data_IF_698574466888
#
_entry.id   IF_698574466888
#
_cell.length_a   1.000
_cell.length_b   1.000
_cell.length_c   1.000
_cell.angle_alpha   90.00
_cell.angle_beta   90.00
_cell.angle_gamma   90.00
#
_symmetry.space_group_name_H-M   'P 1'
#
loop_
_entity.id
_entity.type
_entity.pdbx_description
1 polymer ?
#
# COMPACT_ATOMS: atom_id res chain seq x y z
N UNK A 1 -12.13 11.31 73.38
CA UNK A 1 -11.97 12.35 72.67
C UNK A 1 -11.12 12.48 71.31
N UNK A 2 -10.74 12.18 70.23
CA UNK A 2 -10.66 13.00 69.35
C UNK A 2 -10.57 11.66 67.68
N UNK A 3 -11.17 12.35 67.24
CA UNK A 3 -11.58 11.24 65.43
C UNK A 3 -10.33 11.39 65.13
N UNK A 4 -10.02 10.44 63.89
CA UNK A 4 -9.07 10.44 62.47
C UNK A 4 -10.11 9.53 61.42
N UNK A 5 -11.15 9.66 61.02
CA UNK A 5 -11.27 9.16 59.90
C UNK A 5 -11.57 9.84 58.58
N UNK A 6 -10.51 10.32 57.65
CA UNK A 6 -10.35 10.74 56.81
C UNK A 6 -9.79 10.28 55.69
N UNK A 7 -9.85 10.19 54.70
CA UNK A 7 -9.60 10.08 53.26
C UNK A 7 -9.02 9.48 52.67
N UNK A 8 -9.41 8.38 52.19
CA UNK A 8 -9.08 7.11 51.11
C UNK A 8 -10.29 6.73 50.37
N UNK A 9 -11.28 8.10 49.13
CA UNK A 9 -11.78 8.10 48.19
C UNK A 9 -11.47 8.52 46.59
N UNK A 10 -10.89 9.52 46.74
CA UNK A 10 -10.54 10.44 45.48
C UNK A 10 -9.01 9.90 44.76
N UNK A 11 -8.94 8.74 44.44
CA UNK A 11 -7.78 8.05 43.70
C UNK A 11 -8.41 6.93 42.65
N UNK A 12 -8.93 6.49 43.05
CA UNK A 12 -9.23 5.30 42.15
C UNK A 12 -10.27 5.13 41.02
N UNK A 13 -11.35 6.48 41.65
CA UNK A 13 -12.19 6.87 40.27
C UNK A 13 -11.32 7.88 39.03
N UNK A 14 -10.40 8.23 39.73
CA UNK A 14 -9.26 8.90 38.75
C UNK A 14 -8.74 8.41 37.33
N UNK A 15 -8.28 7.39 38.41
CA UNK A 15 -7.77 6.36 37.45
C UNK A 15 -8.40 5.32 36.70
N UNK A 16 -9.61 4.71 37.53
CA UNK A 16 -10.28 4.05 36.26
C UNK A 16 -10.97 4.92 35.21
N UNK A 17 -11.41 6.28 35.30
CA UNK A 17 -11.60 6.98 34.21
C UNK A 17 -10.92 7.07 33.08
N UNK A 18 -9.44 7.39 33.32
CA UNK A 18 -8.30 7.51 32.43
C UNK A 18 -7.58 6.49 31.15
N UNK A 19 -7.88 4.67 32.46
CA UNK A 19 -7.73 3.86 31.47
C UNK A 19 -9.05 3.78 30.83
N UNK A 20 -10.16 3.35 30.93
CA UNK A 20 -11.41 3.56 29.98
C UNK A 20 -11.66 4.47 29.01
N UNK A 21 -11.09 5.78 29.03
CA UNK A 21 -10.69 6.53 27.77
C UNK A 21 -9.40 5.84 27.05
N UNK A 22 -8.33 5.55 27.45
CA UNK A 22 -7.37 5.36 26.93
C UNK A 22 -7.97 3.77 26.06
N UNK A 23 -8.30 3.13 26.60
CA UNK A 23 -8.71 1.65 25.91
C UNK A 23 -9.78 1.88 24.93
N UNK A 24 -10.89 2.82 24.68
CA UNK A 24 -11.42 3.74 23.51
C UNK A 24 -11.39 4.14 22.83
N UNK A 25 -9.82 4.84 23.05
CA UNK A 25 -9.45 5.79 21.92
C UNK A 25 -8.14 4.81 21.26
N UNK A 26 -7.69 3.48 22.02
CA UNK A 26 -6.84 2.48 20.80
C UNK A 26 -7.58 1.79 20.28
N UNK A 27 -8.72 1.27 20.24
CA UNK A 27 -9.68 0.42 19.70
C UNK A 27 -10.28 1.51 18.11
N UNK A 28 -10.65 2.94 19.16
CA UNK A 28 -10.87 3.17 17.72
C UNK A 28 -10.43 3.76 16.66
N UNK A 29 -8.71 3.92 16.80
CA UNK A 29 -7.71 4.03 16.66
C UNK A 29 -7.32 3.09 15.64
N UNK A 30 -7.33 1.72 16.13
CA UNK A 30 -7.22 0.14 15.58
C UNK A 30 -8.21 0.03 14.57
N UNK A 31 -9.63 0.81 14.85
CA UNK A 31 -10.59 0.44 13.60
C UNK A 31 -10.32 1.34 12.38
N UNK A 32 -9.90 2.51 12.72
CA UNK A 32 -9.46 3.36 11.89
C UNK A 32 -8.37 2.70 10.63
N UNK A 33 -7.40 2.35 11.38
CA UNK A 33 -6.15 1.30 10.63
C UNK A 33 -6.62 0.33 10.05
N UNK A 34 -7.26 -0.62 10.08
CA UNK A 34 -7.61 -1.75 9.70
C UNK A 34 -8.61 -1.15 8.95
N UNK A 35 -9.76 0.01 9.03
CA UNK A 35 -10.40 0.47 7.73
C UNK A 35 -9.86 0.54 6.45
N UNK A 36 -8.58 1.65 7.04
CA UNK A 36 -8.18 2.02 5.68
C UNK A 36 -7.44 1.25 4.74
N UNK A 37 -6.30 0.06 5.62
CA UNK A 37 -6.00 -1.45 5.05
C UNK A 37 -7.04 -2.04 4.28
N UNK A 38 -7.76 -2.49 4.72
CA UNK A 38 -9.13 -3.21 4.03
C UNK A 38 -9.55 -2.38 2.56
N UNK A 39 -9.71 -0.60 2.53
CA UNK A 39 -10.31 -0.20 1.34
C UNK A 39 -9.37 -0.48 0.50
N UNK A 40 -7.79 -0.11 0.43
CA UNK A 40 -7.27 -0.97 -0.26
C UNK A 40 -6.89 -2.41 -1.08
N UNK A 41 -7.20 -3.12 0.08
CA UNK A 41 -7.51 -4.82 -0.49
C UNK A 41 -8.36 -5.15 -0.96
N UNK A 42 -9.13 -4.47 -0.93
CA UNK A 42 -10.93 -4.85 -1.40
C UNK A 42 -10.71 -4.08 -2.77
N UNK A 43 -10.22 -2.82 -2.90
CA UNK A 43 -10.18 -2.47 -4.20
C UNK A 43 -9.18 -3.05 -5.21
N UNK A 44 -8.34 -3.58 -4.54
CA UNK A 44 -7.28 -4.30 -5.83
C UNK A 44 -7.67 -5.50 -5.97
N UNK A 45 -8.74 -6.43 -4.79
CA UNK A 45 -9.21 -7.69 -5.18
C UNK A 45 -10.49 -7.20 -6.27
N UNK A 46 -10.96 -6.65 -6.34
CA UNK A 46 -11.89 -6.15 -6.76
C UNK A 46 -11.24 -5.32 -8.72
N UNK A 47 -10.77 -4.94 -8.55
CA UNK A 47 -9.74 -4.94 -10.14
C UNK A 47 -9.32 -6.02 -10.06
N UNK A 48 -8.71 -7.04 -9.59
CA UNK A 48 -8.62 -8.24 -10.36
C UNK A 48 -9.73 -9.19 -10.93
N UNK A 49 -10.69 -8.86 -10.00
CA UNK A 49 -12.18 -9.39 -10.36
C UNK A 49 -12.30 -8.71 -11.59
N UNK A 50 -12.47 -8.39 -12.42
CA UNK A 50 -12.78 -6.89 -13.19
C UNK A 50 -12.02 -7.07 -14.62
N UNK A 51 -12.47 -8.04 -15.48
CA UNK A 51 -12.09 -8.12 -16.41
C UNK A 51 -12.08 -7.03 -17.89
N UNK A 52 -11.88 -5.80 -17.32
CA UNK A 52 -12.07 -4.52 -17.81
C UNK A 52 -10.71 -4.16 -17.69
N UNK A 53 -10.09 -4.71 -16.91
CA UNK A 53 -8.76 -4.18 -16.16
C UNK A 53 -7.51 -5.32 -16.28
N UNK A 54 -6.35 -4.92 -17.24
CA UNK A 54 -5.00 -5.28 -17.45
C UNK A 54 -3.68 -5.03 -16.56
N UNK A 55 -2.70 -5.53 -17.71
CA UNK A 55 -1.37 -4.85 -17.51
C UNK A 55 -0.78 -4.39 -18.44
N UNK A 56 -0.76 -2.78 -18.14
CA UNK A 56 0.02 -1.63 -18.94
C UNK A 56 1.31 -1.17 -18.34
N UNK A 57 2.78 -1.30 -18.56
CA UNK A 57 3.94 -0.58 -18.58
C UNK A 57 4.22 0.10 -19.97
N UNK A 58 3.26 0.46 -20.72
CA UNK A 58 3.44 1.40 -21.58
C UNK A 58 3.96 0.57 -22.38
N UNK A 59 4.05 1.60 -24.08
CA UNK A 59 4.58 0.77 -25.04
C UNK A 59 5.92 1.04 -25.08
N UNK A 60 6.80 1.90 -24.40
CA UNK A 60 8.09 2.16 -24.10
C UNK A 60 8.56 2.01 -23.13
N UNK A 61 9.90 1.37 -22.38
CA UNK A 61 10.24 1.33 -20.91
C UNK A 61 10.11 2.62 -20.63
N UNK A 62 9.82 3.21 -19.55
CA UNK A 62 9.65 4.84 -19.10
C UNK A 62 11.22 5.47 -19.32
N UNK A 63 11.37 6.07 -19.47
CA UNK A 63 12.81 7.06 -19.77
C UNK A 63 12.19 8.80 -19.48
N UNK A 64 13.26 10.13 -18.62
CA UNK A 64 13.23 11.11 -18.70
C UNK A 64 12.05 11.66 -20.19
N UNK A 65 12.69 10.94 -21.46
CA UNK A 65 12.38 11.87 -22.90
C UNK A 65 10.79 10.81 -23.29
N UNK A 66 10.86 9.39 -22.87
CA UNK A 66 9.45 9.09 -22.87
C UNK A 66 8.90 8.86 -21.77
N UNK A 67 7.98 9.63 -20.76
CA UNK A 67 7.04 8.43 -19.76
C UNK A 67 6.43 7.68 -20.58
N UNK A 68 5.84 6.61 -19.05
CA UNK A 68 4.93 5.74 -19.64
C UNK A 68 3.68 6.25 -20.41
N UNK A 69 3.66 5.82 -21.43
CA UNK A 69 2.43 6.21 -22.37
C UNK A 69 0.95 5.08 -22.11
N UNK A 70 -0.23 5.80 -22.14
CA UNK A 70 -0.94 4.58 -22.36
C UNK A 70 -2.13 4.39 -21.16
N UNK A 71 -2.26 2.86 -21.08
CA UNK A 71 -3.55 3.06 -19.71
C UNK A 71 -3.27 2.43 -18.60
N UNK A 72 -1.67 2.48 -18.33
CA UNK A 72 -1.04 2.66 -16.73
C UNK A 72 -1.49 2.98 -15.41
N UNK A 73 -2.65 4.54 -15.79
CA UNK A 73 -3.06 5.00 -14.49
C UNK A 73 -4.72 4.09 -14.44
N UNK A 74 -5.11 3.65 -15.47
CA UNK A 74 -6.67 3.20 -15.58
C UNK A 74 -6.94 2.73 -17.17
N UNK A 75 -7.73 2.06 -17.93
CA UNK A 75 -7.86 1.25 -17.03
C UNK A 75 -7.04 0.27 -16.98
N UNK A 76 -6.16 -0.28 -17.25
CA UNK A 76 -4.59 -1.10 -17.09
C UNK A 76 -3.82 -0.71 -16.07
N UNK A 77 -3.03 -1.35 -15.20
CA UNK A 77 -1.82 -0.57 -14.39
C UNK A 77 -0.62 -1.49 -14.61
N UNK A 78 0.39 -0.93 -14.26
CA UNK A 78 1.69 -1.81 -14.16
C UNK A 78 2.20 -2.30 -12.67
N UNK A 79 2.69 -2.79 -11.65
CA UNK A 79 2.73 -3.04 -10.42
C UNK A 79 2.97 -1.87 -9.95
N UNK A 80 3.37 -0.80 -9.71
CA UNK A 80 3.79 0.18 -9.35
C UNK A 80 2.03 1.13 -9.01
N UNK A 81 1.95 1.64 -10.47
CA UNK A 81 0.65 2.34 -10.40
C UNK A 81 -0.53 1.29 -9.98
N UNK A 82 -0.73 -0.17 -10.07
CA UNK A 82 -1.87 -0.18 -9.64
C UNK A 82 -1.71 -0.40 -7.71
N UNK A 83 -0.64 -0.41 -6.87
CA UNK A 83 -0.60 -0.10 -5.36
C UNK A 83 -0.90 1.31 -5.33
N UNK A 84 -0.22 2.25 -6.20
CA UNK A 84 -0.34 3.71 -6.22
C UNK A 84 -1.89 4.14 -5.79
N UNK A 85 -2.26 3.75 -6.79
CA UNK A 85 -3.82 3.82 -7.30
C UNK A 85 -5.01 3.07 -5.95
N UNK A 86 -4.58 2.09 -5.39
CA UNK A 86 -5.12 1.36 -4.00
C UNK A 86 -4.71 2.01 -3.14
N UNK A 87 -3.89 1.95 -3.23
CA UNK A 87 -3.53 3.33 -1.77
C UNK A 87 -4.15 4.69 -2.04
N UNK A 88 -4.28 5.05 -2.74
CA UNK A 88 -5.00 6.22 -3.32
C UNK A 88 -6.58 6.25 -3.12
N UNK A 89 -6.93 4.89 -3.79
CA UNK A 89 -8.49 5.10 -3.44
C UNK A 89 -8.68 4.61 -1.62
N UNK A 90 -8.25 4.18 -1.58
CA UNK A 90 -8.12 4.39 0.58
C UNK A 90 -7.46 5.33 1.26
N UNK A 91 -7.57 6.53 0.32
CA UNK A 91 -7.37 7.61 0.87
C UNK A 91 -5.96 8.11 1.38
N UNK A 92 -5.17 7.26 0.83
CA UNK A 92 -3.33 8.00 1.08
C UNK A 92 -2.87 8.78 0.12
N UNK A 93 -2.35 10.00 -0.01
CA UNK A 93 -2.19 11.11 -1.07
C UNK A 93 -0.75 10.77 -1.56
N UNK A 94 -0.87 9.30 -2.27
CA UNK A 94 0.43 9.10 -2.82
C UNK A 94 0.80 9.40 -4.46
N UNK A 95 -0.30 10.30 -4.77
CA UNK A 95 -0.22 10.82 -6.22
C UNK A 95 0.54 12.74 -5.60
N UNK A 96 0.17 12.38 -5.06
CA UNK A 96 0.31 13.90 -4.29
C UNK A 96 1.78 14.20 -3.30
N UNK A 97 2.18 12.50 -2.95
CA UNK A 97 3.38 12.54 -1.96
C UNK A 97 4.32 12.77 -3.44
N UNK A 98 4.12 11.17 -4.55
CA UNK A 98 4.71 11.29 -5.72
C UNK A 98 5.18 12.46 -6.69
N UNK A 99 4.41 13.65 -6.48
CA UNK A 99 4.47 14.99 -7.09
C UNK A 99 5.37 15.73 -6.31
N UNK A 100 5.48 15.52 -4.97
CA UNK A 100 6.46 16.44 -4.15
C UNK A 100 7.79 15.79 -4.00
N UNK A 101 8.11 14.26 -4.84
CA UNK A 101 9.17 13.61 -4.48
C UNK A 101 10.23 14.09 -5.89
N UNK A 102 11.39 14.28 -5.34
CA UNK A 102 12.73 14.92 -6.26
C UNK A 102 12.84 14.11 -7.80
N UNK A 103 12.61 12.58 -6.98
CA UNK A 103 12.68 11.90 -8.38
C UNK A 103 11.31 12.03 -9.57
N UNK A 104 10.49 12.64 -9.13
CA UNK A 104 8.99 13.20 -10.41
C UNK A 104 10.27 14.07 -11.23
N UNK A 105 10.75 14.87 -10.95
CA UNK A 105 11.15 15.65 -12.23
C UNK A 105 12.41 15.28 -12.39
N UNK A 106 13.26 14.59 -12.00
CA UNK A 106 14.83 14.12 -12.31
C UNK A 106 14.25 12.73 -13.05
N UNK A 107 13.84 11.67 -12.82
CA UNK A 107 13.16 10.79 -14.03
C UNK A 107 12.10 10.73 -15.05
N UNK A 108 10.95 11.68 -14.96
CA UNK A 108 10.01 11.66 -16.12
C UNK A 108 9.74 13.28 -16.03
N UNK A 109 10.55 13.96 -15.68
CA UNK A 109 10.70 15.42 -16.23
C UNK A 109 8.93 16.25 -15.68
N UNK A 110 8.76 15.63 -14.75
CA UNK A 110 7.32 16.29 -13.54
C UNK A 110 5.89 15.53 -15.00
N UNK A 111 6.39 14.53 -15.75
CA UNK A 111 5.19 13.81 -16.84
C UNK A 111 4.37 12.51 -16.25
N UNK A 112 4.90 11.87 -14.98
CA UNK A 112 4.55 10.52 -15.07
C UNK A 112 3.29 10.57 -13.82
N UNK A 113 2.11 9.96 -14.13
CA UNK A 113 1.34 10.32 -12.88
C UNK A 113 1.42 9.60 -11.84
N UNK A 114 1.59 8.53 -11.43
CA UNK A 114 2.18 7.71 -10.49
C UNK A 114 3.89 7.19 -10.38
N UNK A 115 4.71 7.07 -9.39
CA UNK A 115 5.62 6.65 -9.04
C UNK A 115 6.19 5.26 -9.46
N UNK A 116 7.07 4.60 -9.28
CA UNK A 116 7.42 3.19 -9.33
C UNK A 116 7.92 2.13 -8.21
N UNK A 117 8.13 0.99 -7.99
CA UNK A 117 8.46 0.17 -7.24
C UNK A 117 9.78 0.44 -6.25
N UNK A 118 10.54 1.28 -7.25
CA UNK A 118 12.02 1.92 -6.14
C UNK A 118 11.36 3.19 -5.56
N UNK A 119 10.68 4.14 -5.73
CA UNK A 119 9.98 5.69 -5.45
C UNK A 119 9.15 5.36 -4.28
N UNK A 120 8.32 4.33 -4.21
CA UNK A 120 6.79 4.04 -3.72
C UNK A 120 7.29 4.16 -1.88
N UNK A 121 8.59 3.76 -1.47
CA UNK A 121 8.78 3.95 0.35
C UNK A 121 9.17 5.47 0.43
N UNK A 122 10.62 6.41 -0.42
CA UNK A 122 10.40 7.75 0.20
C UNK A 122 8.87 8.34 0.20
N UNK A 123 7.50 7.63 -0.89
CA UNK A 123 6.51 8.43 -1.08
C UNK A 123 5.36 7.97 0.21
N UNK A 124 5.61 6.81 0.43
CA UNK A 124 4.82 6.11 1.40
C UNK A 124 5.45 7.03 3.28
N UNK A 125 6.69 7.65 3.17
CA UNK A 125 7.24 7.93 4.02
C UNK A 125 6.89 9.68 4.18
N UNK A 126 6.74 9.80 2.94
CA UNK A 126 5.73 11.17 3.49
C UNK A 126 4.27 11.60 3.98
N UNK A 127 3.69 10.29 3.66
CA UNK A 127 2.62 10.24 4.06
C UNK A 127 2.78 10.42 5.58
N UNK A 128 3.42 9.66 6.31
CA UNK A 128 3.49 9.39 7.71
C UNK A 128 2.52 7.78 7.82
N UNK A 129 2.78 7.03 8.46
CA UNK A 129 2.36 6.15 9.11
C UNK A 129 2.24 4.75 8.75
N UNK A 130 3.63 4.65 7.78
CA UNK A 130 4.43 3.21 7.51
C UNK A 130 5.35 3.27 7.99
N UNK A 131 6.01 1.53 8.66
CA UNK A 131 7.21 0.92 8.61
C UNK A 131 7.54 0.33 7.78
N UNK A 132 8.85 0.51 7.28
CA UNK A 132 9.55 -0.60 6.78
C UNK A 132 10.15 -1.38 7.22
N UNK A 133 10.08 -2.92 7.08
CA UNK A 133 10.91 -3.93 7.11
C UNK A 133 11.72 -4.28 6.35
N UNK A 134 12.90 -5.13 6.27
CA UNK A 134 13.12 -6.06 5.37
C UNK A 134 12.54 -7.24 5.22
N UNK A 135 12.34 -7.94 4.23
CA UNK A 135 11.81 -8.86 3.74
C UNK A 135 12.12 -10.37 4.90
N UNK A 136 13.37 -10.02 5.34
CA UNK A 136 13.83 -11.48 6.20
C UNK A 136 13.22 -11.16 7.68
N UNK A 137 12.85 -9.92 7.83
CA UNK A 137 12.72 -9.61 9.34
C UNK A 137 11.07 -10.07 9.57
N UNK A 138 10.44 -10.27 8.40
CA UNK A 138 8.94 -10.42 8.29
C UNK A 138 8.13 -10.99 7.45
N UNK A 139 8.70 -11.50 6.67
CA UNK A 139 8.15 -13.10 6.12
C UNK A 139 7.43 -14.03 6.56
N UNK A 140 7.65 -14.50 7.63
CA UNK A 140 6.92 -15.43 8.60
C UNK A 140 5.85 -14.49 9.59
N UNK A 141 5.43 -13.19 9.55
CA UNK A 141 4.43 -12.58 10.39
C UNK A 141 4.23 -11.46 9.33
N UNK A 142 3.75 -11.69 7.73
CA UNK A 142 3.06 -10.71 7.28
C UNK A 142 2.04 -10.79 7.30
N UNK A 143 0.90 -8.97 7.21
CA UNK A 143 -0.18 -9.06 7.76
C UNK A 143 -1.11 -8.57 6.62
N UNK A 144 -2.32 -9.27 6.38
CA UNK A 144 -2.68 -8.57 4.89
C UNK A 144 -3.04 -6.84 5.17
N UNK A 145 -2.45 -6.24 3.83
CA UNK A 145 -2.60 -5.19 3.96
C UNK A 145 -0.79 -4.81 3.84
N UNK A 146 0.15 -5.78 4.17
CA UNK A 146 1.31 -5.56 4.01
C UNK A 146 1.87 -4.74 2.29
N UNK A 147 2.60 -4.07 1.50
CA UNK A 147 3.18 -3.93 0.53
C UNK A 147 4.50 -4.33 0.79
N UNK A 148 4.54 -5.60 -0.05
CA UNK A 148 5.61 -6.20 -0.30
C UNK A 148 6.25 -5.66 -2.06
N UNK A 149 7.35 -5.70 -1.79
CA UNK A 149 8.40 -5.35 -2.57
C UNK A 149 9.83 -5.21 -2.83
N UNK A 150 9.78 -5.72 -3.98
CA UNK A 150 11.25 -5.51 -4.66
C UNK A 150 11.73 -4.06 -5.58
N UNK A 151 12.79 -3.28 -4.95
CA UNK A 151 12.30 -1.59 -5.50
C UNK A 151 12.73 -1.85 -6.86
N UNK A 152 13.47 -2.73 -7.20
CA UNK A 152 14.36 -2.95 -8.58
C UNK A 152 13.37 -3.85 -9.65
N UNK A 153 12.33 -4.50 -9.01
CA UNK A 153 11.38 -5.09 -9.85
C UNK A 153 10.13 -5.02 -9.93
N UNK A 154 9.48 -5.08 -8.89
CA UNK A 154 7.88 -5.38 -8.81
C UNK A 154 7.33 -5.24 -7.40
N UNK A 155 6.47 -4.70 -7.40
CA UNK A 155 5.59 -4.25 -5.73
C UNK A 155 4.47 -4.80 -5.86
N UNK A 156 3.40 -5.37 -4.53
CA UNK A 156 2.06 -6.25 -4.41
C UNK A 156 1.52 -5.89 -3.48
N UNK A 157 0.43 -6.18 -3.33
CA UNK A 157 -0.76 -5.82 -2.11
C UNK A 157 -0.30 -7.22 -1.55
N UNK A 158 -0.25 -7.98 -0.03
CA UNK A 158 -0.54 -8.76 1.08
C UNK A 158 -1.50 -9.20 0.89
N UNK A 159 -2.55 -9.76 0.51
CA UNK A 159 -4.00 -10.48 1.18
C UNK A 159 -3.97 -11.17 1.79
N UNK A 160 -2.99 -12.25 2.78
CA UNK A 160 -3.32 -13.07 3.59
C UNK A 160 -2.95 -14.63 2.91
N UNK A 161 -3.09 -15.16 3.85
CA UNK A 161 -2.84 -16.79 3.93
C UNK A 161 -1.89 -17.27 2.67
N UNK A 162 -1.15 -16.26 2.62
CA UNK A 162 0.15 -16.38 1.55
C UNK A 162 0.21 -15.93 0.39
N UNK A 163 -0.84 -15.11 -0.03
CA UNK A 163 -1.37 -14.96 -1.15
C UNK A 163 -0.78 -13.21 -1.26
N UNK A 164 -1.16 -12.52 -2.98
CA UNK A 164 -0.86 -11.29 -3.06
C UNK A 164 -1.67 -11.49 -3.84
N UNK A 165 -2.05 -9.99 -4.25
CA UNK A 165 -3.02 -9.26 -5.23
C UNK A 165 -2.23 -8.07 -6.20
N UNK A 166 -1.81 -8.38 -7.67
CA UNK A 166 -0.85 -7.93 -8.61
C UNK A 166 -1.23 -7.48 -9.71
N UNK A 167 -0.27 -6.71 -10.11
CA UNK A 167 -0.36 -6.65 -11.80
C UNK A 167 0.97 -7.00 -12.43
N UNK A 168 0.93 -8.02 -12.91
CA UNK A 168 2.40 -8.99 -13.41
C UNK A 168 2.39 -9.21 -15.34
N UNK A 169 1.29 -8.55 -15.56
CA UNK A 169 1.66 -8.58 -17.31
C UNK A 169 2.36 -10.60 -17.87
N UNK A 170 1.83 -11.27 -17.25
CA UNK A 170 2.08 -12.61 -17.63
C UNK A 170 2.19 -13.39 -18.70
N UNK A 171 1.56 -12.20 -19.67
CA UNK A 171 1.10 -13.06 -20.76
C UNK A 171 2.61 -11.97 -21.82
N UNK A 172 2.91 -10.54 -21.55
CA UNK A 172 3.43 -9.71 -22.22
C UNK A 172 4.75 -9.63 -21.07
N UNK A 173 5.68 -10.25 -20.74
CA UNK A 173 6.87 -8.81 -19.83
C UNK A 173 7.64 -7.84 -20.14
N UNK A 174 6.98 -6.83 -21.40
CA UNK A 174 7.43 -6.34 -22.06
C UNK A 174 6.89 -5.33 -22.42
N UNK A 175 5.07 -5.72 -22.00
CA UNK A 175 4.30 -4.87 -22.39
C UNK A 175 3.77 -4.55 -23.88
N UNK A 176 2.76 -4.10 -24.40
CA UNK A 176 2.40 -3.62 -25.61
C UNK A 176 1.71 -4.53 -26.51
N UNK A 177 0.84 -5.44 -26.64
CA UNK A 177 0.09 -5.66 -26.94
C UNK A 177 -1.34 -5.33 -26.68
N UNK A 178 -2.27 -4.39 -26.99
CA UNK A 178 -2.92 -3.29 -26.53
C UNK A 178 -4.62 -3.59 -26.64
N UNK A 179 -4.80 -4.85 -25.97
CA UNK A 179 -6.25 -4.82 -25.14
C UNK A 179 -6.59 -4.69 -24.31
N UNK A 180 -7.16 -3.77 -23.47
CA UNK A 180 -7.38 -3.25 -22.32
C UNK A 180 -8.38 -4.71 -21.95
N UNK A 181 -7.56 -5.44 -20.65
CA UNK A 181 -8.52 -6.36 -20.25
C UNK A 181 -8.53 -7.61 -20.81
N UNK A 182 -7.79 -7.92 -21.62
CA UNK A 182 -8.12 -8.94 -22.28
C UNK A 182 -7.29 -10.47 -22.94
N UNK A 183 -6.00 -10.24 -21.24
CA UNK A 183 -5.12 -11.17 -21.27
C UNK A 183 -4.93 -12.04 -20.16
N UNK A 184 -5.60 -12.19 -19.37
CA UNK A 184 -6.56 -12.85 -17.84
C UNK A 184 -5.15 -13.44 -17.20
N UNK A 185 -5.02 -13.41 -16.12
CA UNK A 185 -4.07 -13.20 -15.07
C UNK A 185 -3.33 -11.87 -14.59
N UNK A 186 -3.55 -10.75 -15.78
CA UNK A 186 -2.75 -9.40 -15.74
C UNK A 186 -2.70 -9.24 -14.31
N UNK A 187 -3.60 -8.91 -13.62
CA UNK A 187 -4.28 -8.80 -12.33
C UNK A 187 -4.94 -10.30 -11.57
N UNK A 188 -4.02 -10.48 -10.79
CA UNK A 188 -4.97 -11.37 -10.01
C UNK A 188 -3.63 -11.45 -8.70
N UNK A 189 -4.25 -12.82 -8.25
CA UNK A 189 -3.81 -13.50 -7.32
C UNK A 189 -2.36 -14.43 -7.28
N UNK A 190 -1.49 -14.51 -6.50
CA UNK A 190 -0.53 -15.10 -6.60
C UNK A 190 -0.12 -15.47 -5.05
N UNK A 191 0.85 -16.68 -5.22
CA UNK A 191 1.61 -16.70 -4.12
C UNK A 191 2.98 -15.75 -3.83
N UNK A 192 2.88 -15.44 -2.22
CA UNK A 192 4.45 -14.54 -2.06
C UNK A 192 5.51 -14.96 -2.58
N UNK A 193 5.66 -16.56 -1.78
CA UNK A 193 6.95 -16.94 -1.67
C UNK A 193 7.97 -16.65 -3.16
N UNK A 194 8.96 -17.63 -2.89
CA UNK A 194 10.09 -17.69 -4.27
C UNK A 194 10.23 -16.06 -4.95
N UNK A 195 9.67 -15.35 -4.53
CA UNK A 195 9.48 -14.03 -5.42
C UNK A 195 10.05 -13.25 -5.40
N UNK A 196 11.57 -13.11 -4.03
CA UNK A 196 12.52 -12.73 -4.31
C UNK A 196 12.40 -11.14 -3.71
N UNK A 197 11.04 -10.93 -2.80
CA UNK A 197 11.10 -9.62 -2.11
C UNK A 197 12.42 -9.45 -1.26
N UNK A 198 12.01 -7.66 -0.72
CA UNK A 198 13.55 -7.15 -0.46
C UNK A 198 13.03 -6.32 1.01
N UNK A 199 11.90 -5.78 0.73
CA UNK A 199 11.04 -5.11 1.17
C UNK A 199 9.76 -5.16 1.99
N UNK A 200 9.19 -4.03 3.33
CA UNK A 200 7.73 -4.84 3.12
C UNK A 200 7.58 -3.02 3.92
N UNK A 201 6.71 -2.81 3.34
CA UNK A 201 5.51 -1.96 4.05
C UNK A 201 4.69 -1.79 4.28
N UNK A 202 3.88 -1.63 5.74
CA UNK A 202 3.17 -2.07 6.68
C UNK A 202 2.80 -0.62 6.92
N UNK A 203 1.59 -0.59 7.26
CA UNK A 203 0.64 0.91 7.30
C UNK A 203 -0.05 0.55 8.99
N UNK A 204 0.39 1.28 10.10
CA UNK A 204 0.48 1.37 11.68
C UNK A 204 -0.44 2.13 12.19
N UNK A 205 -0.85 3.67 11.16
CA UNK A 205 -1.63 4.22 11.81
C UNK A 205 -0.75 5.80 11.68
N UNK A 206 -1.62 6.91 11.84
CA UNK A 206 -0.62 7.99 12.28
C UNK A 206 -0.72 8.29 13.75
#
# INVERSE_FOLDING_TARGET
>A
MKNFIGLALGLAAFVAVNLCNIETVSAATNNEVQNRIERYVLWAEAIARDPVHGYSQGAENATAKNPYTGSREGPDYDCSAFVYHALQYAGFDMIGAWKKNPDYMKLYNGKQFSGDADTIWPDMQRLGGFKKFTWDEIKNNLQRGDIVCDPMRHVAIYIGGGLTVEARGVNNPKGGDYKTGDQGGEIDIYNVENRGWKEVYRYVGK
#
